data_IF_591829583498
#
_entry.id   IF_591829583498
#
_cell.length_a   1.000
_cell.length_b   1.000
_cell.length_c   1.000
_cell.angle_alpha   90.00
_cell.angle_beta   90.00
_cell.angle_gamma   90.00
#
_symmetry.space_group_name_H-M   'P 1'
#
loop_
_entity.id
_entity.type
_entity.pdbx_description
1 polymer ?
#
# COMPACT_ATOMS: atom_id res chain seq x y z
N UNK A 1 23.57 1.97 -21.24
CA UNK A 1 23.35 2.94 -20.18
C UNK A 1 22.36 4.38 -20.50
N UNK A 2 21.51 4.37 -21.15
CA UNK A 2 20.22 5.58 -21.63
C UNK A 2 18.96 4.48 -21.26
N UNK A 3 18.84 3.09 -22.00
CA UNK A 3 17.43 2.69 -21.74
C UNK A 3 17.60 2.23 -20.19
N UNK A 4 18.22 1.89 -19.45
CA UNK A 4 18.38 1.80 -17.85
C UNK A 4 18.07 2.76 -17.06
N UNK A 5 17.83 4.03 -17.57
CA UNK A 5 17.51 5.22 -16.75
C UNK A 5 16.36 5.88 -16.87
N UNK A 6 15.76 5.20 -18.81
CA UNK A 6 14.18 5.47 -19.10
C UNK A 6 13.55 4.73 -18.31
N UNK A 7 13.69 3.36 -17.89
CA UNK A 7 13.01 1.91 -17.46
C UNK A 7 12.85 2.68 -15.94
N UNK A 8 13.92 3.70 -15.38
CA UNK A 8 13.51 3.67 -14.02
C UNK A 8 13.01 4.78 -13.53
N UNK A 9 12.93 5.72 -14.66
CA UNK A 9 12.25 6.57 -14.41
C UNK A 9 10.54 6.92 -14.49
N UNK A 10 10.25 5.35 -15.78
CA UNK A 10 8.79 5.15 -15.70
C UNK A 10 8.52 4.48 -14.35
N UNK A 11 9.35 3.57 -14.04
CA UNK A 11 9.31 3.05 -12.38
C UNK A 11 8.43 3.86 -11.37
N UNK A 12 9.52 4.74 -11.54
CA UNK A 12 10.06 6.10 -10.08
C UNK A 12 8.06 6.69 -10.64
N UNK A 13 7.91 7.37 -12.39
CA UNK A 13 6.65 7.97 -12.10
C UNK A 13 5.53 6.83 -11.74
N UNK A 14 5.25 5.45 -11.56
CA UNK A 14 4.38 4.59 -11.26
C UNK A 14 4.23 4.40 -10.13
N UNK A 15 5.30 4.93 -9.68
CA UNK A 15 5.26 4.62 -7.84
C UNK A 15 4.63 6.16 -7.41
N UNK A 16 5.38 6.87 -7.87
CA UNK A 16 4.98 8.31 -7.53
C UNK A 16 3.07 7.87 -7.79
N UNK A 17 2.52 7.45 -8.67
CA UNK A 17 0.83 7.20 -9.04
C UNK A 17 0.35 6.31 -7.96
N UNK A 18 1.09 5.35 -7.53
CA UNK A 18 0.52 4.13 -6.54
C UNK A 18 0.89 5.17 -5.12
N UNK A 19 1.52 5.83 -4.68
CA UNK A 19 1.72 6.52 -3.49
C UNK A 19 0.78 7.85 -3.45
N UNK A 20 0.20 8.74 -4.28
CA UNK A 20 -1.14 8.70 -4.01
C UNK A 20 -2.28 8.20 -3.90
N UNK A 21 -2.38 7.22 -5.28
CA UNK A 21 -4.10 6.50 -4.93
C UNK A 21 -3.67 5.90 -3.51
N UNK A 22 -2.65 5.28 -2.74
CA UNK A 22 -3.11 4.92 -1.32
C UNK A 22 -3.28 5.72 -0.51
N UNK A 23 -2.38 7.08 -0.89
CA UNK A 23 -2.92 8.21 0.06
C UNK A 23 -3.98 8.61 0.04
N UNK A 24 -4.80 8.45 -1.12
CA UNK A 24 -6.06 8.85 -1.03
C UNK A 24 -7.17 7.85 -0.23
N UNK A 25 -6.47 6.29 -0.59
CA UNK A 25 -7.19 5.39 0.16
C UNK A 25 -7.04 5.26 1.60
N UNK A 26 -6.23 6.04 1.94
CA UNK A 26 -5.42 5.74 3.31
C UNK A 26 -7.09 7.42 4.22
N UNK A 27 -6.86 8.33 3.39
CA UNK A 27 -7.56 9.46 3.82
C UNK A 27 -8.99 9.09 3.53
N UNK A 28 -9.81 8.19 3.10
CA UNK A 28 -10.92 7.72 2.84
C UNK A 28 -11.35 6.64 4.23
N UNK A 29 -10.19 5.64 4.42
CA UNK A 29 -10.57 4.57 5.16
C UNK A 29 -10.67 5.13 7.05
N UNK A 30 -9.53 6.41 7.11
CA UNK A 30 -9.69 7.17 8.06
C UNK A 30 -10.91 7.43 8.17
N UNK A 31 -11.16 8.74 7.27
CA UNK A 31 -12.74 8.93 7.67
C UNK A 31 -13.77 7.63 7.69
N UNK A 32 -13.82 6.85 6.98
CA UNK A 32 -15.16 5.90 7.50
C UNK A 32 -14.70 5.19 8.88
N UNK A 33 -13.37 5.05 9.46
CA UNK A 33 -13.02 4.50 10.76
C UNK A 33 -13.71 5.81 11.91
N UNK A 34 -13.08 6.65 11.54
CA UNK A 34 -13.81 7.98 12.18
C UNK A 34 -15.28 8.14 12.65
N UNK A 35 -16.13 7.12 11.37
CA UNK A 35 -17.70 7.55 11.35
C UNK A 35 -18.03 6.31 12.46
N UNK A 36 -17.31 5.13 12.21
CA UNK A 36 -17.55 4.27 12.92
C UNK A 36 -17.44 4.16 14.75
N UNK A 37 -16.00 4.97 14.39
CA UNK A 37 -15.93 5.43 15.82
C UNK A 37 -16.89 6.26 16.85
N UNK A 38 -17.40 7.21 16.05
CA UNK A 38 -18.76 8.29 16.42
C UNK A 38 -19.79 7.09 16.65
N UNK A 39 -19.83 5.93 15.80
CA UNK A 39 -21.16 5.31 15.73
C UNK A 39 -20.83 4.13 16.45
N UNK A 40 -20.07 4.60 17.54
CA UNK A 40 -19.41 3.15 19.09
C UNK A 40 -19.24 1.53 18.12
N UNK A 41 -18.69 1.72 16.91
CA UNK A 41 -18.66 0.52 16.52
C UNK A 41 -17.31 -0.17 16.82
N UNK A 42 -17.37 -1.41 17.13
CA UNK A 42 -16.27 -2.32 17.87
C UNK A 42 -15.03 -2.16 17.02
N UNK A 43 -13.68 -2.02 17.69
CA UNK A 43 -12.92 -1.89 16.16
C UNK A 43 -12.61 -3.00 15.45
N UNK A 44 -12.93 -3.99 16.18
CA UNK A 44 -12.97 -5.66 15.50
C UNK A 44 -13.59 -5.72 13.70
N UNK A 45 -14.73 -4.66 13.99
CA UNK A 45 -15.79 -4.95 12.94
C UNK A 45 -15.39 -3.52 12.10
N UNK A 46 -13.98 -3.06 12.05
CA UNK A 46 -13.49 -1.47 11.43
C UNK A 46 -13.32 -2.41 10.09
N UNK A 47 -13.50 -2.01 8.89
CA UNK A 47 -12.48 -2.19 7.20
C UNK A 47 -11.09 -2.29 7.85
N UNK A 48 -10.82 -3.08 7.35
CA UNK A 48 -8.97 -3.33 7.23
C UNK A 48 -8.34 -2.52 6.17
N UNK A 49 -7.34 -2.00 6.81
CA UNK A 49 -6.28 -0.43 6.07
C UNK A 49 -5.89 -1.00 5.05
N UNK A 50 -5.95 0.19 3.85
CA UNK A 50 -5.65 -0.23 2.55
C UNK A 50 -4.05 -0.63 2.59
N UNK A 51 -4.02 -1.68 1.88
CA UNK A 51 -2.60 -1.94 1.42
C UNK A 51 -1.79 -1.40 0.53
N UNK A 52 -0.62 -0.92 0.80
CA UNK A 52 0.05 -0.08 -0.69
C UNK A 52 1.14 -1.07 -1.33
N UNK A 53 0.60 -1.15 -2.49
CA UNK A 53 1.67 -1.76 -3.14
C UNK A 53 2.75 -1.51 -3.23
N UNK A 54 3.82 -2.67 -3.38
CA UNK A 54 5.29 -2.37 -3.75
C UNK A 54 5.69 -1.91 -4.54
N UNK A 55 6.47 -1.12 -4.61
CA UNK A 55 7.16 -0.34 -5.82
C UNK A 55 7.48 -1.14 -6.93
N UNK A 56 7.20 -0.86 -8.09
CA UNK A 56 7.57 -1.65 -9.28
C UNK A 56 9.19 -1.93 -9.19
N UNK A 57 9.86 -2.89 -9.36
CA UNK A 57 11.08 -3.48 -9.71
C UNK A 57 11.90 -3.42 -11.34
N UNK A 58 12.58 -2.87 -11.66
CA UNK A 58 13.59 -3.00 -12.64
C UNK A 58 13.98 -4.77 -12.96
N UNK A 59 12.93 -5.06 -14.46
CA UNK A 59 13.33 -6.75 -14.55
C UNK A 59 14.75 -6.66 -14.88
N UNK A 60 15.46 -7.79 -14.14
CA UNK A 60 16.83 -8.23 -14.52
C UNK A 60 17.07 -9.22 -15.55
N UNK A 61 15.89 -9.69 -15.43
CA UNK A 61 15.64 -10.74 -17.08
C UNK A 61 14.19 -11.29 -16.71
N UNK A 62 13.39 -11.66 -17.42
CA UNK A 62 12.15 -11.23 -17.28
C UNK A 62 11.09 -12.79 -16.99
N UNK A 63 12.03 -13.40 -15.18
CA UNK A 63 12.02 -14.71 -14.65
C UNK A 63 11.59 -14.62 -13.41
N UNK A 64 11.24 -13.40 -12.75
CA UNK A 64 11.11 -13.01 -11.32
C UNK A 64 9.58 -12.74 -10.95
N UNK A 65 8.63 -13.40 -11.35
CA UNK A 65 7.70 -14.21 -11.17
C UNK A 65 7.50 -14.63 -10.42
N UNK A 66 7.00 -13.99 -9.23
CA UNK A 66 7.17 -14.45 -7.86
C UNK A 66 8.06 -14.55 -6.37
N UNK A 67 7.83 -13.49 -5.54
CA UNK A 67 8.42 -14.11 -4.29
C UNK A 67 7.50 -12.61 -3.13
N UNK A 68 5.36 -13.26 -2.96
CA UNK A 68 5.77 -14.21 -1.78
C UNK A 68 5.92 -12.96 -0.30
N UNK A 69 4.64 -13.38 0.05
CA UNK A 69 4.91 -12.92 1.94
C UNK A 69 5.38 -11.78 2.62
N UNK A 70 4.83 -10.79 2.95
CA UNK A 70 5.27 -10.08 4.37
C UNK A 70 3.77 -9.67 5.27
N UNK A 71 3.32 -10.23 5.66
CA UNK A 71 2.40 -9.70 6.49
C UNK A 71 2.98 -9.20 7.30
N UNK A 72 3.02 -8.12 7.86
CA UNK A 72 2.85 -7.44 9.43
C UNK A 72 1.52 -7.04 9.63
N UNK A 73 0.76 -8.19 10.04
CA UNK A 73 -0.07 -7.99 10.95
C UNK A 73 0.49 -8.06 12.74
N UNK A 74 0.48 -6.57 12.60
CA UNK A 74 0.61 -6.37 14.57
C UNK A 74 -0.07 -5.61 15.49
N UNK A 75 -1.39 -7.27 15.98
CA UNK A 75 -2.45 -6.72 16.75
C UNK A 75 -1.60 -6.32 17.76
N UNK A 76 -2.63 -5.19 18.26
CA UNK A 76 -2.80 -4.82 20.16
C UNK A 76 -1.74 -4.90 20.53
N UNK A 77 -1.51 -4.07 21.89
CA UNK A 77 -2.10 -4.06 23.27
C UNK A 77 -2.66 -3.26 23.84
N UNK A 78 -3.38 -3.38 25.02
CA UNK A 78 -4.35 -2.46 25.74
C UNK A 78 -3.42 -2.21 26.99
N UNK A 79 -3.58 -1.05 27.71
CA UNK A 79 -3.47 -0.79 28.85
C UNK A 79 -4.06 0.70 29.13
#
# INVERSE_FOLDING_TARGET
RAAKKEAQAKIDEEWKRIKIIHEEAVKVWKAECDKLASDRVPKKNWPKGPTRPRKPKLPATLDDIVDEDDGEEDEEDDE
#
